data_IF_378062110152
#
_entry.id   IF_378062110152
#
_cell.length_a   1.000
_cell.length_b   1.000
_cell.length_c   1.000
_cell.angle_alpha   90.00
_cell.angle_beta   90.00
_cell.angle_gamma   90.00
#
_symmetry.space_group_name_H-M   'P 1'
#
loop_
_entity.id
_entity.type
_entity.pdbx_description
1 polymer ?
#
# COMPACT_ATOMS: atom_id res chain seq x y z
N UNK A 1 -11.62 -47.20 -14.22
CA UNK A 1 -10.81 -46.84 -13.32
C UNK A 1 -11.01 -45.51 -12.89
N UNK A 2 -11.34 -45.14 -11.41
CA UNK A 2 -11.05 -44.05 -11.26
C UNK A 2 -9.99 -44.03 -10.18
N UNK A 3 -9.01 -43.67 -10.25
CA UNK A 3 -7.64 -42.96 -9.55
C UNK A 3 -7.73 -41.86 -8.62
N UNK A 4 -7.67 -42.29 -7.50
CA UNK A 4 -7.68 -41.90 -6.06
C UNK A 4 -6.97 -40.50 -5.77
N UNK A 5 -6.77 -39.67 -5.62
CA UNK A 5 -6.15 -38.34 -5.07
C UNK A 5 -6.97 -37.84 -3.77
N UNK A 6 -6.61 -38.15 -2.17
CA UNK A 6 -6.65 -36.99 -1.15
C UNK A 6 -5.99 -36.85 -0.98
N UNK A 7 -5.84 -35.40 -0.13
CA UNK A 7 -4.77 -34.85 0.69
C UNK A 7 -5.30 -33.34 0.00
N UNK A 8 -5.90 -32.14 1.51
CA UNK A 8 -5.60 -32.72 2.63
C UNK A 8 -7.15 -31.31 3.35
N UNK A 9 -7.74 -31.26 4.23
CA UNK A 9 -8.66 -30.38 4.63
C UNK A 9 -8.61 -30.65 6.31
N UNK A 10 -7.18 -30.59 6.86
CA UNK A 10 -7.56 -30.25 8.69
C UNK A 10 -5.81 -29.68 8.57
N UNK A 11 -6.21 -27.90 9.03
CA UNK A 11 -5.34 -27.27 9.60
C UNK A 11 -6.31 -26.07 9.66
N UNK A 12 -7.30 -25.36 10.52
CA UNK A 12 -8.07 -24.47 10.59
C UNK A 12 -8.73 -24.39 12.01
N UNK A 13 -7.62 -24.45 13.27
CA UNK A 13 -8.17 -24.32 14.92
C UNK A 13 -7.06 -24.14 15.35
N UNK A 14 -6.11 -23.52 15.88
CA UNK A 14 -4.80 -23.35 16.20
C UNK A 14 -4.61 -21.66 15.98
N UNK A 15 -5.15 -20.64 15.73
CA UNK A 15 -3.71 -19.33 15.80
C UNK A 15 -4.87 -18.35 16.03
N UNK A 16 -5.46 -17.95 17.43
CA UNK A 16 -6.18 -16.82 17.92
C UNK A 16 -5.59 -16.45 19.37
N UNK A 17 -4.87 -17.93 20.36
CA UNK A 17 -4.43 -17.01 21.54
C UNK A 17 -2.93 -16.91 21.80
N UNK A 18 -2.50 -16.84 20.61
CA UNK A 18 -1.13 -16.12 20.86
C UNK A 18 -0.59 -14.96 20.47
N UNK A 19 -1.42 -13.85 20.61
CA UNK A 19 -0.64 -12.97 20.66
C UNK A 19 -0.88 -11.62 21.89
N UNK A 20 -1.45 -11.68 23.09
CA UNK A 20 -1.41 -10.96 23.83
C UNK A 20 -0.88 -11.43 25.09
N UNK A 21 0.68 -10.89 25.84
CA UNK A 21 1.02 -11.37 26.94
C UNK A 21 2.50 -11.66 26.44
N UNK A 22 3.42 -10.17 25.89
CA UNK A 22 5.02 -10.86 26.53
C UNK A 22 4.79 -11.07 28.20
N UNK A 23 5.61 -11.91 28.55
CA UNK A 23 6.35 -11.39 29.82
C UNK A 23 7.76 -12.65 29.60
N UNK A 24 8.73 -11.84 30.43
CA UNK A 24 10.47 -12.77 30.26
C UNK A 24 10.46 -14.00 30.45
N UNK A 25 11.17 -14.87 29.90
CA UNK A 25 11.88 -16.27 30.48
C UNK A 25 13.07 -16.32 31.62
N UNK A 26 12.72 -17.11 32.87
CA UNK A 26 13.55 -16.87 33.37
C UNK A 26 13.89 -18.48 34.16
N UNK A 27 14.49 -18.89 34.83
CA UNK A 27 14.89 -20.68 34.21
C UNK A 27 14.24 -21.65 35.28
N UNK A 28 14.65 -22.42 34.97
CA UNK A 28 14.14 -24.07 34.99
C UNK A 28 14.69 -24.21 36.72
N UNK A 29 13.81 -24.90 37.60
CA UNK A 29 14.07 -25.59 39.18
C UNK A 29 13.65 -26.91 39.07
N UNK A 30 14.54 -27.97 38.66
CA UNK A 30 14.84 -29.51 39.30
C UNK A 30 15.23 -28.62 40.73
N UNK A 31 14.39 -29.01 41.85
CA UNK A 31 14.74 -29.29 43.05
C UNK A 31 13.62 -29.01 43.76
N UNK A 32 12.93 -30.11 44.47
CA UNK A 32 12.09 -30.63 45.13
C UNK A 32 11.42 -31.69 45.43
N UNK A 33 12.62 -32.77 45.29
CA UNK A 33 12.45 -33.82 45.90
C UNK A 33 13.21 -34.43 46.81
N UNK A 34 13.72 -33.30 47.88
CA UNK A 34 14.37 -34.45 48.91
C UNK A 34 13.91 -33.61 50.61
N UNK A 35 12.48 -34.55 50.37
CA UNK A 35 11.99 -34.25 52.13
C UNK A 35 10.36 -35.49 51.66
N UNK A 36 11.10 -36.44 51.84
CA UNK A 36 10.57 -37.54 52.44
C UNK A 36 11.10 -39.06 52.42
N UNK A 37 11.62 -38.90 53.57
CA UNK A 37 11.94 -40.36 53.68
C UNK A 37 11.30 -41.46 53.59
N UNK A 38 11.45 -42.50 53.02
CA UNK A 38 10.51 -43.54 53.10
C UNK A 38 11.40 -45.06 52.34
N UNK A 39 12.49 -45.86 53.11
CA UNK A 39 12.68 -46.74 53.56
C UNK A 39 12.16 -47.65 53.37
N UNK A 40 12.01 -48.85 52.51
CA UNK A 40 12.44 -50.33 52.66
C UNK A 40 10.75 -50.88 52.72
N UNK A 41 10.62 -52.04 51.48
CA UNK A 41 10.19 -53.43 51.66
C UNK A 41 8.29 -53.06 52.03
N UNK A 42 7.88 -53.24 50.94
CA UNK A 42 6.99 -54.25 50.23
C UNK A 42 6.62 -54.23 48.75
N UNK A 43 7.26 -55.66 48.31
CA UNK A 43 7.08 -55.93 46.97
C UNK A 43 5.74 -56.08 46.10
N UNK A 44 4.73 -56.34 47.23
CA UNK A 44 3.31 -57.03 47.18
C UNK A 44 1.93 -56.07 46.70
N UNK A 45 2.26 -54.91 47.46
CA UNK A 45 1.21 -54.01 46.73
C UNK A 45 1.25 -52.81 45.22
N UNK A 46 2.41 -53.44 45.04
CA UNK A 46 2.94 -52.63 43.75
C UNK A 46 2.39 -53.31 42.67
N UNK A 47 2.55 -54.95 42.90
CA UNK A 47 2.32 -55.42 41.52
C UNK A 47 0.30 -55.64 41.49
N UNK A 48 -0.01 -55.42 42.50
CA UNK A 48 -1.79 -55.34 42.60
C UNK A 48 -2.27 -53.78 42.44
N UNK A 49 -1.45 -53.20 42.11
CA UNK A 49 -1.64 -52.09 42.01
C UNK A 49 -1.63 -51.44 40.61
N UNK A 50 -0.30 -52.29 40.37
CA UNK A 50 -0.46 -52.34 38.78
C UNK A 50 -1.12 -52.70 37.67
N UNK A 51 -1.67 -53.98 38.32
CA UNK A 51 -2.94 -55.06 37.98
C UNK A 51 -3.99 -54.36 37.74
N UNK A 52 -4.54 -53.39 39.04
CA UNK A 52 -5.73 -52.43 38.47
C UNK A 52 -5.29 -51.14 38.02
N UNK A 53 -4.16 -50.82 37.80
CA UNK A 53 -4.11 -49.92 36.85
C UNK A 53 -4.34 -50.61 35.56
N UNK A 54 -3.89 -51.52 35.15
CA UNK A 54 -3.54 -51.99 33.86
C UNK A 54 -5.21 -52.66 33.58
N UNK A 55 -5.77 -53.33 34.06
CA UNK A 55 -7.31 -53.67 34.21
C UNK A 55 -7.70 -52.37 34.28
N UNK A 56 -7.51 -51.02 34.95
CA UNK A 56 -8.22 -50.10 34.73
C UNK A 56 -8.15 -49.41 32.98
N UNK A 57 -7.10 -49.42 32.86
CA UNK A 57 -6.39 -48.80 31.16
C UNK A 57 -7.25 -50.22 30.17
N UNK A 58 -6.95 -50.93 30.54
CA UNK A 58 -7.88 -51.99 29.48
C UNK A 58 -9.22 -51.62 29.59
N UNK A 59 -10.00 -51.44 30.84
CA UNK A 59 -11.46 -51.14 31.05
C UNK A 59 -11.79 -49.96 30.31
N UNK A 60 -10.83 -48.39 30.67
CA UNK A 60 -10.30 -47.24 29.27
C UNK A 60 -10.60 -47.85 28.11
N UNK A 61 -9.89 -48.72 27.29
CA UNK A 61 -9.63 -49.02 26.42
C UNK A 61 -10.66 -49.35 25.64
N UNK A 62 -11.81 -50.05 26.35
CA UNK A 62 -13.06 -51.25 25.79
C UNK A 62 -14.09 -49.83 25.83
N UNK A 63 -13.81 -48.95 26.48
CA UNK A 63 -15.21 -48.28 26.62
C UNK A 63 -14.68 -46.51 25.95
N UNK A 64 -13.57 -46.55 25.11
CA UNK A 64 -13.27 -45.93 23.97
C UNK A 64 -12.87 -46.60 22.46
N UNK A 65 -13.63 -47.25 21.97
CA UNK A 65 -14.13 -46.94 20.80
C UNK A 65 -14.81 -45.69 20.69
N UNK A 66 -14.13 -44.75 20.07
CA UNK A 66 -14.97 -43.55 19.60
C UNK A 66 -15.79 -44.17 18.47
N UNK A 67 -16.96 -44.07 18.68
CA UNK A 67 -18.49 -44.08 17.81
C UNK A 67 -18.16 -43.00 16.87
N UNK A 68 -17.06 -43.45 15.66
CA UNK A 68 -17.22 -42.63 14.63
C UNK A 68 -18.34 -42.78 14.25
N UNK A 69 -19.77 -42.07 14.46
CA UNK A 69 -20.84 -42.16 14.20
C UNK A 69 -21.07 -41.09 12.77
N UNK A 70 -20.91 -41.74 11.12
CA UNK A 70 -21.05 -40.71 10.32
C UNK A 70 -21.91 -40.02 10.53
N UNK A 71 -22.11 -39.05 11.18
CA UNK A 71 -23.06 -38.09 11.18
C UNK A 71 -23.36 -37.61 9.73
N UNK A 72 -25.04 -38.27 9.60
CA UNK A 72 -25.08 -37.89 8.06
C UNK A 72 -26.25 -36.89 7.88
N UNK A 73 -25.96 -35.39 7.86
CA UNK A 73 -26.46 -34.44 7.21
C UNK A 73 -27.01 -34.36 6.13
N UNK A 74 -28.69 -33.81 5.99
CA UNK A 74 -29.44 -33.60 4.81
C UNK A 74 -29.44 -32.11 4.56
N UNK A 75 -28.90 -31.73 3.81
CA UNK A 75 -29.63 -30.48 2.76
C UNK A 75 -30.81 -30.97 2.08
N UNK A 76 -31.53 -30.25 2.02
CA UNK A 76 -32.90 -29.94 1.25
C UNK A 76 -32.68 -28.71 0.48
N UNK A 77 -32.81 -28.57 -0.71
CA UNK A 77 -32.71 -27.30 -1.76
C UNK A 77 -34.00 -27.34 -1.91
N UNK A 78 -34.71 -26.18 -1.95
CA UNK A 78 -35.87 -26.13 -3.03
C UNK A 78 -35.59 -25.00 -3.73
N UNK A 79 -35.64 -25.59 -5.12
CA UNK A 79 -35.78 -25.31 -6.22
C UNK A 79 -36.42 -24.82 -7.20
N UNK A 80 -37.84 -24.54 -6.41
CA UNK A 80 -39.79 -23.69 -7.01
C UNK A 80 -39.04 -22.53 -7.45
N UNK A 81 -39.68 -22.23 -8.69
CA UNK A 81 -39.70 -21.03 -9.35
C UNK A 81 -40.36 -19.88 -8.29
N UNK A 82 -41.10 -20.10 -7.92
CA UNK A 82 -42.11 -19.12 -6.46
C UNK A 82 -41.30 -18.88 -5.53
N UNK A 83 -40.30 -19.47 -5.45
CA UNK A 83 -39.27 -18.77 -4.07
C UNK A 83 -38.19 -18.10 -4.86
N UNK A 84 -37.58 -18.29 -6.17
CA UNK A 84 -36.46 -17.93 -7.05
C UNK A 84 -36.35 -15.83 -7.04
N UNK A 85 -35.43 -15.30 -6.00
CA UNK A 85 -34.68 -14.00 -6.65
C UNK A 85 -33.87 -14.21 -7.91
N UNK A 86 -33.80 -13.51 -8.16
CA UNK A 86 -32.75 -12.88 -9.21
C UNK A 86 -31.85 -12.58 -8.31
N UNK A 87 -30.36 -13.06 -8.70
CA UNK A 87 -29.45 -12.20 -8.01
C UNK A 87 -28.51 -11.16 -8.18
N UNK A 88 -28.77 -10.32 -8.25
CA UNK A 88 -28.21 -8.60 -8.45
C UNK A 88 -26.87 -9.27 -9.25
N UNK A 89 -26.33 -8.28 -10.37
CA UNK A 89 -25.44 -8.39 -11.06
C UNK A 89 -24.22 -7.78 -10.72
N UNK A 90 -24.86 -7.00 -9.35
CA UNK A 90 -23.76 -6.20 -8.49
C UNK A 90 -23.42 -7.09 -7.43
N UNK A 91 -23.23 -8.31 -7.29
CA UNK A 91 -23.56 -9.37 -5.43
C UNK A 91 -21.78 -9.35 -5.72
N UNK A 92 -21.22 -9.25 -6.57
CA UNK A 92 -19.65 -9.85 -6.50
C UNK A 92 -18.82 -8.61 -7.06
N UNK A 93 -17.90 -7.69 -6.50
CA UNK A 93 -17.52 -6.51 -6.91
C UNK A 93 -15.77 -6.33 -5.74
N UNK A 94 -14.91 -5.29 -6.01
CA UNK A 94 -13.68 -4.89 -5.35
C UNK A 94 -14.19 -3.97 -4.44
N UNK A 95 -12.95 -4.04 -3.17
CA UNK A 95 -13.18 -2.90 -2.56
C UNK A 95 -11.71 -2.48 -2.80
N UNK A 96 -11.29 -1.20 -2.36
CA UNK A 96 -9.83 -0.74 -3.01
C UNK A 96 -9.73 0.90 -2.08
N UNK A 97 -8.88 0.64 -1.10
CA UNK A 97 -8.12 1.53 -0.32
C UNK A 97 -6.89 1.73 -0.20
N UNK A 98 -5.90 3.00 0.26
CA UNK A 98 -4.85 2.89 -0.39
C UNK A 98 -3.87 2.49 1.34
N UNK A 99 -3.76 1.15 1.29
CA UNK A 99 -3.79 0.32 2.81
C UNK A 99 -2.52 -0.72 2.22
N UNK A 100 -1.67 -1.16 2.72
CA UNK A 100 -0.03 -1.94 2.58
C UNK A 100 -0.14 -1.41 1.25
N UNK A 101 0.65 -0.47 1.03
CA UNK A 101 0.96 -0.24 -0.63
C UNK A 101 0.38 -0.39 -1.78
N UNK A 102 -1.40 -0.78 -1.38
CA UNK A 102 -2.15 -1.09 -2.78
C UNK A 102 -2.12 -0.18 -4.14
N UNK A 103 -1.83 0.80 -3.60
CA UNK A 103 -1.95 1.67 -5.15
C UNK A 103 -0.48 2.31 -5.27
N UNK A 104 0.00 3.12 -4.37
CA UNK A 104 1.81 3.60 -4.44
C UNK A 104 2.21 2.52 -4.10
N UNK A 105 3.44 1.95 -4.78
CA UNK A 105 4.07 0.51 -4.70
C UNK A 105 3.22 -0.67 -4.88
N UNK A 106 2.05 -0.78 -5.53
CA UNK A 106 0.98 -1.39 -5.53
C UNK A 106 0.20 -1.66 -7.03
N UNK A 107 -0.56 -1.34 -7.65
CA UNK A 107 -1.36 -1.49 -8.71
C UNK A 107 -0.97 0.05 -9.30
N UNK A 108 -0.75 1.13 -9.26
CA UNK A 108 0.30 2.43 -9.49
C UNK A 108 1.54 1.90 -10.09
N UNK A 109 1.83 2.06 -11.42
CA UNK A 109 3.54 1.76 -12.10
C UNK A 109 4.44 2.60 -11.70
N UNK A 110 4.06 3.88 -11.24
CA UNK A 110 5.28 4.92 -10.38
C UNK A 110 6.32 3.58 -9.47
N UNK A 111 7.47 4.04 -9.52
CA UNK A 111 8.44 3.18 -8.98
C UNK A 111 9.64 3.85 -7.97
N UNK A 112 9.10 5.23 -8.20
CA UNK A 112 10.01 5.88 -7.20
C UNK A 112 8.79 5.87 -5.32
N UNK A 113 9.76 6.34 -4.50
CA UNK A 113 8.71 6.22 -3.39
C UNK A 113 9.29 7.81 -2.99
N UNK A 114 8.47 8.39 -2.04
CA UNK A 114 8.41 9.96 -1.97
C UNK A 114 9.42 10.76 -3.02
N UNK A 115 8.71 10.97 -3.75
CA UNK A 115 8.70 11.02 -5.48
C UNK A 115 9.49 13.18 -5.56
N UNK A 116 8.37 13.45 -4.27
CA UNK A 116 8.15 14.83 -4.30
C UNK A 116 8.79 15.46 -3.16
N UNK A 117 9.62 14.46 -2.66
CA UNK A 117 9.99 14.94 -1.06
C UNK A 117 9.37 15.50 -0.14
N UNK A 118 7.87 15.59 -0.07
CA UNK A 118 6.75 15.53 1.02
C UNK A 118 6.52 15.18 1.92
N UNK A 119 6.90 13.83 2.12
CA UNK A 119 6.60 12.63 2.93
C UNK A 119 7.36 12.80 4.47
N UNK A 120 6.36 13.55 5.07
CA UNK A 120 6.40 14.02 6.70
C UNK A 120 6.12 15.46 6.29
N UNK A 121 5.49 16.17 5.77
CA UNK A 121 4.67 17.12 5.75
C UNK A 121 5.67 18.19 6.28
N UNK A 122 4.57 19.58 6.25
CA UNK A 122 5.24 20.82 5.85
C UNK A 122 5.93 21.53 7.41
N UNK A 123 6.45 20.36 8.33
CA UNK A 123 6.48 21.02 9.60
C UNK A 123 7.47 20.00 10.09
N UNK A 124 8.17 19.05 9.69
CA UNK A 124 9.07 17.84 9.73
C UNK A 124 10.46 18.23 9.07
N UNK A 125 12.02 17.95 9.94
CA UNK A 125 12.99 18.45 9.67
C UNK A 125 13.31 17.54 8.40
N UNK A 126 14.71 17.78 7.65
CA UNK A 126 14.83 17.38 6.43
C UNK A 126 14.52 15.61 6.43
N UNK A 127 14.05 15.25 5.68
CA UNK A 127 13.33 13.91 5.69
C UNK A 127 13.08 13.61 3.88
N UNK A 128 14.11 12.75 3.52
CA UNK A 128 14.48 11.98 2.13
C UNK A 128 14.12 10.98 2.42
N UNK A 129 13.32 9.98 3.14
CA UNK A 129 13.20 8.81 3.46
C UNK A 129 12.05 8.30 2.19
N UNK A 130 12.47 7.39 1.27
CA UNK A 130 13.77 6.09 1.17
C UNK A 130 14.58 6.40 0.59
N UNK A 131 15.24 7.70 0.24
CA UNK A 131 16.16 8.32 -0.22
C UNK A 131 17.35 7.73 0.81
N UNK A 132 18.54 7.55 -0.43
CA UNK A 132 19.81 7.91 0.73
C UNK A 132 21.09 7.81 -0.14
N UNK A 133 21.86 8.60 0.33
CA UNK A 133 23.31 9.02 -0.05
C UNK A 133 24.20 8.10 -0.67
N UNK A 134 24.42 8.44 -2.05
CA UNK A 134 26.10 7.44 -2.75
C UNK A 134 26.98 8.32 -2.42
N UNK A 135 27.92 7.98 -1.74
CA UNK A 135 29.04 8.99 -1.10
C UNK A 135 29.24 9.04 0.97
N UNK A 136 30.20 9.93 1.15
CA UNK A 136 29.96 10.21 2.43
C UNK A 136 30.23 11.54 2.91
N UNK A 137 30.17 12.41 4.26
CA UNK A 137 30.05 13.19 4.53
C UNK A 137 31.26 14.37 4.33
N UNK A 138 32.55 13.80 3.54
CA UNK A 138 33.80 14.50 2.50
C UNK A 138 33.44 14.54 1.51
N UNK A 139 32.19 13.94 0.41
CA UNK A 139 32.10 14.54 -0.84
C UNK A 139 30.81 15.08 -1.12
N UNK A 140 30.10 14.47 -0.08
CA UNK A 140 28.47 15.28 -0.71
C UNK A 140 27.76 15.52 0.85
N UNK A 141 26.84 16.27 0.58
CA UNK A 141 26.13 16.84 1.53
C UNK A 141 24.27 17.01 1.02
N UNK A 142 23.42 16.19 1.41
CA UNK A 142 22.01 16.24 1.49
C UNK A 142 21.16 17.16 2.08
N UNK A 143 20.12 17.16 1.84
CA UNK A 143 18.96 18.19 2.71
C UNK A 143 18.17 18.28 2.22
N UNK A 144 17.10 18.91 2.76
CA UNK A 144 15.71 19.19 2.15
C UNK A 144 15.42 21.01 2.29
N UNK A 145 15.06 21.51 1.33
CA UNK A 145 13.98 22.87 1.34
C UNK A 145 13.41 22.99 1.10
N UNK A 146 13.00 24.60 1.36
CA UNK A 146 11.40 25.04 0.30
C UNK A 146 11.77 25.83 -0.81
N UNK A 147 12.53 25.49 -1.70
CA UNK A 147 12.31 26.12 -2.67
C UNK A 147 11.84 25.66 -4.29
N UNK A 148 11.33 24.65 -4.14
CA UNK A 148 10.56 24.07 -5.23
C UNK A 148 10.06 25.25 -5.94
N UNK A 149 9.56 24.69 -7.36
CA UNK A 149 8.57 25.40 -8.34
C UNK A 149 7.63 25.18 -8.13
N UNK A 150 7.36 24.25 -7.72
CA UNK A 150 5.93 23.77 -6.99
C UNK A 150 4.88 24.96 -5.63
N UNK A 151 3.82 25.52 -6.30
CA UNK A 151 3.07 26.56 -4.69
C UNK A 151 2.77 25.51 -3.41
N UNK A 152 2.46 24.32 -4.30
CA UNK A 152 2.06 22.93 -3.12
C UNK A 152 2.78 22.41 -2.57
N UNK A 153 3.73 21.97 -3.51
CA UNK A 153 4.90 21.13 -2.71
C UNK A 153 5.91 21.89 -2.72
N UNK A 154 6.52 22.34 -1.84
CA UNK A 154 7.01 23.05 -1.92
C UNK A 154 8.48 23.03 -1.23
N UNK A 155 8.87 21.64 -1.15
CA UNK A 155 9.83 20.56 -0.64
C UNK A 155 10.96 20.44 -1.89
N UNK A 156 12.16 20.47 -1.94
CA UNK A 156 13.24 19.89 -3.15
C UNK A 156 14.11 19.63 -2.14
N UNK A 157 14.96 18.43 -2.67
CA UNK A 157 15.87 17.82 -2.52
C UNK A 157 17.73 18.72 -2.73
N UNK A 158 18.15 18.92 -1.91
CA UNK A 158 19.00 20.18 -2.07
C UNK A 158 20.30 18.73 -2.22
N UNK A 159 21.09 18.77 -3.14
CA UNK A 159 22.44 18.13 -3.34
C UNK A 159 23.78 18.82 -3.09
N UNK A 160 24.53 18.92 -2.61
CA UNK A 160 25.75 19.87 -2.62
C UNK A 160 27.14 18.80 -2.38
N UNK A 161 27.43 18.74 -3.99
CA UNK A 161 28.53 17.70 -3.96
C UNK A 161 30.12 18.73 -3.63
N UNK A 162 30.90 18.62 -2.91
CA UNK A 162 31.94 18.28 -2.02
C UNK A 162 33.40 18.32 -2.75
N UNK A 163 33.14 16.78 -3.30
CA UNK A 163 34.68 16.50 -3.71
C UNK A 163 34.80 16.90 -4.94
N UNK A 164 36.76 17.29 -5.19
CA UNK A 164 36.59 18.03 -6.75
C UNK A 164 37.37 16.41 -7.51
N UNK A 165 37.73 15.38 -6.60
CA UNK A 165 37.95 14.16 -7.31
C UNK A 165 37.43 12.98 -6.82
N UNK A 166 35.74 13.49 -7.23
CA UNK A 166 34.97 12.05 -6.75
C UNK A 166 35.63 10.52 -6.97
N UNK A 167 34.83 9.74 -6.26
CA UNK A 167 34.60 8.47 -6.63
C UNK A 167 34.41 7.86 -8.02
N UNK A 168 35.13 7.02 -8.34
CA UNK A 168 34.43 6.33 -9.77
C UNK A 168 32.95 5.85 -9.82
N UNK A 169 32.57 6.72 -10.50
CA UNK A 169 30.84 5.91 -10.23
C UNK A 169 30.11 7.31 -9.83
N UNK A 170 30.72 8.22 -9.26
CA UNK A 170 29.94 9.70 -8.88
C UNK A 170 29.78 9.57 -7.34
N UNK A 171 29.15 10.88 -7.07
CA UNK A 171 28.39 11.00 -5.70
C UNK A 171 27.42 11.72 -5.54
N UNK A 172 26.12 11.08 -4.87
CA UNK A 172 25.00 11.73 -4.82
C UNK A 172 23.88 11.13 -4.37
N UNK A 173 22.69 10.73 -4.64
CA UNK A 173 21.84 9.56 -4.27
C UNK A 173 20.84 8.65 -5.18
N UNK A 174 20.20 7.95 -3.96
CA UNK A 174 19.51 6.75 -4.86
C UNK A 174 17.93 6.44 -4.47
N UNK A 175 17.13 6.21 -4.87
CA UNK A 175 15.90 5.75 -4.31
C UNK A 175 15.01 4.08 -4.28
N UNK A 176 15.50 3.73 -3.67
CA UNK A 176 15.17 1.89 -3.69
C UNK A 176 13.73 1.96 -4.36
N UNK A 177 13.18 2.68 -4.54
CA UNK A 177 11.46 2.68 -4.81
C UNK A 177 10.67 2.12 -3.67
N UNK A 178 9.80 1.17 -3.43
CA UNK A 178 9.07 0.48 -3.05
C UNK A 178 9.59 -1.67 -2.52
N UNK A 179 10.67 -0.92 -1.61
CA UNK A 179 11.19 -2.31 -1.22
C UNK A 179 12.35 -2.54 -2.58
N UNK A 180 12.24 -2.30 -3.75
CA UNK A 180 13.22 -2.61 -4.92
C UNK A 180 12.16 -2.23 -6.17
N UNK A 181 12.83 -1.82 -7.20
CA UNK A 181 12.10 -2.13 -8.85
C UNK A 181 12.43 -2.94 -9.54
N UNK A 182 11.56 -3.56 -9.65
CA UNK A 182 11.44 -4.86 -10.47
C UNK A 182 12.03 -4.26 -12.44
N UNK A 183 13.47 -4.64 -12.98
CA UNK A 183 13.57 -4.01 -13.95
C UNK A 183 14.11 -5.08 -15.09
N UNK A 184 13.58 -4.97 -15.98
CA UNK A 184 13.23 -5.94 -17.38
C UNK A 184 13.96 -5.89 -18.64
N UNK A 185 15.16 -6.43 -18.83
CA UNK A 185 15.66 -6.39 -20.06
C UNK A 185 14.72 -5.89 -21.41
N UNK A 186 15.20 -5.12 -22.32
CA UNK A 186 14.20 -4.71 -23.26
C UNK A 186 13.60 -3.38 -23.12
N UNK A 187 12.44 -3.16 -21.85
CA UNK A 187 11.88 -2.31 -21.49
C UNK A 187 12.28 -0.85 -21.15
N UNK A 188 11.37 -0.04 -21.40
CA UNK A 188 12.05 1.16 -21.37
C UNK A 188 10.84 2.05 -20.33
N UNK A 189 11.77 2.65 -19.17
CA UNK A 189 11.28 3.09 -18.42
C UNK A 189 11.29 5.27 -18.44
N UNK A 190 10.12 5.51 -18.20
CA UNK A 190 10.15 6.80 -18.34
C UNK A 190 10.27 7.86 -17.26
N UNK A 191 11.79 8.45 -17.10
CA UNK A 191 12.11 9.66 -16.00
C UNK A 191 11.49 10.90 -16.48
N UNK A 192 11.05 11.35 -15.18
CA UNK A 192 10.51 12.40 -15.69
C UNK A 192 10.96 13.02 -14.06
N UNK A 193 11.56 14.21 -14.32
CA UNK A 193 12.24 15.15 -12.77
C UNK A 193 12.67 16.83 -13.15
N UNK A 194 12.13 17.44 -12.17
CA UNK A 194 12.47 18.83 -12.12
C UNK A 194 13.97 19.12 -11.26
N UNK A 195 14.70 19.52 -12.50
CA UNK A 195 16.43 19.81 -11.75
C UNK A 195 16.80 21.54 -11.68
N UNK A 196 17.58 22.04 -10.66
CA UNK A 196 18.17 23.00 -11.19
C UNK A 196 19.21 23.17 -10.65
N UNK A 197 20.34 24.05 -11.32
CA UNK A 197 21.47 24.31 -10.90
C UNK A 197 21.60 25.60 -11.05
N UNK A 198 22.83 26.46 -10.47
CA UNK A 198 23.74 27.68 -10.15
C UNK A 198 24.80 27.12 -11.58
N UNK A 199 25.04 26.12 -11.77
CA UNK A 199 26.29 26.19 -12.71
C UNK A 199 26.17 24.96 -13.73
N UNK A 200 26.88 24.91 -14.52
CA UNK A 200 26.57 24.15 -15.40
C UNK A 200 27.09 22.64 -15.03
N UNK A 201 26.41 21.33 -14.97
CA UNK A 201 26.67 20.28 -14.71
C UNK A 201 26.03 19.18 -15.28
N UNK A 202 26.57 17.89 -14.98
CA UNK A 202 26.52 16.56 -15.83
C UNK A 202 25.92 15.18 -14.85
N UNK A 203 24.59 15.17 -15.24
CA UNK A 203 24.11 14.40 -13.91
C UNK A 203 23.81 12.55 -14.79
N UNK A 204 24.21 11.87 -13.77
CA UNK A 204 24.13 10.52 -14.62
C UNK A 204 23.01 9.50 -13.35
N UNK A 205 21.95 9.56 -14.87
CA UNK A 205 20.73 9.38 -13.83
C UNK A 205 20.91 7.56 -14.49
N UNK A 206 20.60 6.52 -13.20
CA UNK A 206 20.66 5.23 -13.69
C UNK A 206 19.68 3.92 -13.05
N UNK A 207 19.27 3.21 -13.69
CA UNK A 207 18.68 1.98 -13.26
C UNK A 207 19.76 0.72 -12.62
N UNK A 208 20.10 0.47 -11.58
CA UNK A 208 20.98 -0.38 -10.61
C UNK A 208 20.75 -1.33 -9.94
N UNK A 209 20.91 -2.47 -9.75
CA UNK A 209 20.92 -3.44 -8.73
C UNK A 209 21.25 -2.74 -7.23
N UNK A 210 20.51 -3.36 -6.27
CA UNK A 210 20.07 -2.84 -5.14
C UNK A 210 21.55 -2.52 -4.14
N UNK A 211 22.20 -3.45 -5.46
CA UNK A 211 23.66 -2.75 -4.52
C UNK A 211 24.77 -1.89 -5.14
N UNK A 212 24.04 -1.52 -6.24
CA UNK A 212 24.87 -0.75 -7.46
C UNK A 212 25.69 -1.52 -7.96
N UNK A 213 25.98 -2.03 -8.41
CA UNK A 213 27.53 -2.89 -9.25
C UNK A 213 27.05 -2.89 -10.52
N UNK A 214 25.58 -3.88 -10.01
CA UNK A 214 24.77 -4.20 -11.69
C UNK A 214 24.05 -2.64 -12.79
N UNK A 215 24.86 -1.61 -13.40
CA UNK A 215 23.97 -1.04 -14.32
C UNK A 215 22.94 -1.63 -15.59
N UNK A 216 21.68 -1.64 -14.78
CA UNK A 216 20.87 -1.60 -16.10
C UNK A 216 20.76 -1.05 -17.23
N UNK A 217 20.82 0.34 -17.31
CA UNK A 217 20.31 1.51 -17.76
C UNK A 217 20.21 2.61 -17.54
N UNK A 218 21.35 3.57 -17.91
CA UNK A 218 21.84 4.89 -17.79
C UNK A 218 21.38 5.73 -18.70
N UNK A 219 21.62 7.00 -18.59
CA UNK A 219 21.66 8.32 -19.76
C UNK A 219 22.42 9.68 -18.53
N UNK A 220 22.91 10.32 -19.37
CA UNK A 220 23.49 11.92 -19.20
C UNK A 220 22.60 13.12 -19.19
N UNK A 221 22.69 13.27 -18.45
CA UNK A 221 21.55 14.86 -18.29
C UNK A 221 22.26 16.04 -17.89
N UNK A 222 22.21 17.09 -19.22
CA UNK A 222 23.38 18.23 -18.72
C UNK A 222 21.94 19.55 -18.38
N UNK A 223 22.85 19.98 -16.71
CA UNK A 223 21.64 20.95 -16.77
C UNK A 223 22.61 22.35 -16.83
N UNK A 224 21.91 23.82 -17.55
CA UNK A 224 22.87 24.58 -18.21
C UNK A 224 23.28 25.84 -17.29
N UNK A 225 22.99 25.59 -15.74
CA UNK A 225 23.53 26.14 -15.31
C UNK A 225 22.57 27.64 -15.09
N UNK A 226 21.72 27.80 -14.83
CA UNK A 226 20.57 28.96 -15.10
C UNK A 226 20.23 29.73 -13.98
N UNK A 227 20.03 28.89 -12.92
CA UNK A 227 19.07 28.69 -11.56
C UNK A 227 17.48 28.67 -11.60
N UNK A 228 17.63 28.43 -12.81
CA UNK A 228 15.98 28.06 -13.05
C UNK A 228 15.60 26.69 -13.22
N UNK A 229 14.77 25.93 -12.33
CA UNK A 229 13.93 24.64 -12.40
C UNK A 229 13.71 24.14 -14.04
N UNK A 230 14.19 23.64 -14.44
CA UNK A 230 14.19 22.70 -16.08
C UNK A 230 13.27 21.29 -15.65
N UNK A 231 12.06 20.96 -16.51
CA UNK A 231 11.64 19.58 -16.23
C UNK A 231 12.61 19.19 -17.66
N UNK A 232 12.82 17.64 -16.84
CA UNK A 232 14.03 16.95 -17.84
C UNK A 232 12.91 15.38 -17.79
N UNK A 233 13.10 15.01 -19.32
CA UNK A 233 12.06 14.01 -19.32
C UNK A 233 13.17 12.93 -20.31
N UNK A 234 13.49 11.48 -19.68
CA UNK A 234 14.25 10.76 -19.84
C UNK A 234 13.91 9.42 -20.26
N UNK A 235 14.06 8.82 -21.49
CA UNK A 235 13.83 6.79 -21.84
C UNK A 235 15.12 6.45 -21.13
N UNK A 236 14.66 5.93 -20.13
CA UNK A 236 16.07 4.53 -20.01
C UNK A 236 15.84 3.17 -20.70
N UNK A 237 16.41 2.74 -21.58
CA UNK A 237 16.50 1.42 -21.84
C UNK A 237 17.00 0.67 -21.20
N UNK A 238 16.34 -0.28 -20.81
CA UNK A 238 17.26 -0.97 -19.87
C UNK A 238 17.77 -2.25 -20.58
N UNK A 239 19.04 -2.81 -20.42
CA UNK A 239 19.51 -3.84 -21.12
C UNK A 239 20.01 -4.89 -20.27
N UNK A 240 19.35 -5.54 -19.01
CA UNK A 240 19.68 -6.52 -18.03
C UNK A 240 18.25 -6.16 -17.14
N UNK A 241 18.03 -7.92 -16.43
CA UNK A 241 16.77 -8.18 -15.77
C UNK A 241 17.46 -7.98 -14.19
N UNK A 242 16.67 -7.21 -13.32
CA UNK A 242 16.96 -7.44 -12.08
C UNK A 242 15.40 -7.43 -11.19
N UNK A 243 15.63 -7.74 -10.64
CA UNK A 243 13.93 -7.90 -9.39
C UNK A 243 14.47 -7.35 -8.39
N UNK A 244 15.70 -6.73 -8.31
CA UNK A 244 15.87 -5.70 -7.01
C UNK A 244 16.92 -4.65 -7.43
N UNK A 245 16.07 -3.38 -7.85
CA UNK A 245 17.15 -2.67 -8.43
C UNK A 245 16.52 -1.31 -7.48
N UNK A 246 17.09 -0.07 -7.93
CA UNK A 246 17.09 1.54 -7.49
C UNK A 246 17.18 2.58 -8.98
N UNK A 247 16.74 3.39 -8.39
CA UNK A 247 17.07 4.44 -9.69
C UNK A 247 18.34 5.44 -8.78
N UNK A 248 19.46 5.72 -9.10
CA UNK A 248 20.22 6.85 -8.86
C UNK A 248 20.75 7.80 -9.82
N UNK A 249 20.82 8.94 -9.05
CA UNK A 249 21.57 10.28 -9.40
C UNK A 249 22.66 11.06 -9.14
N UNK A 250 23.93 10.98 -9.48
CA UNK A 250 24.80 10.86 -9.45
C UNK A 250 25.27 12.08 -10.24
N UNK A 251 26.68 12.72 -9.86
CA UNK A 251 27.46 13.50 -10.77
C UNK A 251 28.70 13.69 -9.97
N UNK A 252 30.06 13.59 -10.99
CA UNK A 252 31.41 13.84 -10.61
C UNK A 252 31.39 15.70 -10.73
N UNK A 253 30.98 16.74 -10.76
CA UNK A 253 31.49 17.52 -11.03
C UNK A 253 30.78 18.37 -9.62
N UNK A 254 31.34 19.12 -8.41
CA UNK A 254 31.41 19.68 -7.57
C UNK A 254 30.29 21.04 -7.93
N UNK A 255 29.58 21.36 -6.77
CA UNK A 255 28.49 22.12 -7.26
C UNK A 255 27.63 22.06 -6.33
N UNK A 256 26.32 22.44 -6.58
CA UNK A 256 25.04 22.45 -5.83
C UNK A 256 23.71 22.22 -7.01
N UNK A 257 23.33 21.08 -6.80
CA UNK A 257 21.92 20.56 -7.87
C UNK A 257 20.49 20.67 -6.86
N UNK A 258 19.35 21.54 -7.22
CA UNK A 258 18.50 20.75 -6.26
C UNK A 258 17.37 19.75 -7.17
N UNK A 259 16.32 18.88 -6.78
CA UNK A 259 15.77 17.94 -7.58
C UNK A 259 14.31 17.92 -6.99
N UNK A 260 13.39 17.93 -7.68
CA UNK A 260 11.81 17.91 -7.09
C UNK A 260 11.43 17.23 -8.32
N UNK A 261 9.80 16.52 -7.48
CA UNK A 261 8.87 15.80 -8.72
C UNK A 261 9.85 14.79 -9.46
N UNK A 262 10.50 13.69 -9.09
CA UNK A 262 11.33 12.57 -9.21
C UNK A 262 10.67 11.46 -9.77
N UNK A 263 10.15 11.63 -10.88
CA UNK A 263 8.72 10.12 -11.17
C UNK A 263 9.91 9.19 -12.19
N UNK A 264 9.68 7.67 -12.01
CA UNK A 264 10.27 6.98 -13.00
C UNK A 264 8.94 5.46 -13.21
N UNK A 265 8.34 5.67 -14.21
CA UNK A 265 6.92 4.88 -14.63
C UNK A 265 8.20 3.90 -15.67
N UNK A 266 7.58 2.54 -15.97
CA UNK A 266 7.34 2.18 -16.71
C UNK A 266 6.73 2.35 -18.51
N UNK A 267 7.39 2.33 -19.27
CA UNK A 267 6.46 3.18 -20.64
C UNK A 267 5.34 1.75 -20.95
N UNK A 268 4.99 0.08 -21.02
CA UNK A 268 4.34 -0.54 -21.05
C UNK A 268 3.24 -0.50 -19.78
N UNK A 269 3.02 0.34 -19.29
CA UNK A 269 1.70 0.55 -18.10
C UNK A 269 0.20 -0.59 -19.10
N UNK A 270 -0.62 -1.41 -18.27
CA UNK A 270 -1.92 -1.69 -18.86
C UNK A 270 -2.56 -0.22 -19.43
N UNK A 271 -2.55 -0.57 -20.88
CA UNK A 271 -3.37 0.59 -21.74
C UNK A 271 -2.83 1.95 -21.69
N UNK A 272 -1.60 1.82 -21.11
CA UNK A 272 -1.19 3.18 -20.91
C UNK A 272 -1.53 4.14 -19.98
N UNK A 273 -2.65 3.82 -18.95
CA UNK A 273 -2.69 4.42 -18.03
C UNK A 273 -2.59 4.43 -16.82
N UNK A 274 -0.87 4.34 -16.59
CA UNK A 274 -0.28 4.41 -15.37
C UNK A 274 -0.40 3.22 -14.56
N UNK A 275 -1.08 1.73 -14.86
CA UNK A 275 -1.59 1.33 -14.17
C UNK A 275 -0.24 -0.27 -14.34
N UNK A 276 -0.01 -1.63 -13.18
CA UNK A 276 0.61 -2.69 -13.87
C UNK A 276 -0.01 -3.44 -14.60
N UNK A 277 0.47 -3.63 -15.19
CA UNK A 277 -0.37 -4.48 -16.42
C UNK A 277 -0.72 -5.73 -15.20
N UNK A 278 0.13 -6.77 -14.53
CA UNK A 278 -0.01 -8.06 -13.93
C UNK A 278 -0.60 -8.08 -13.04
N UNK A 279 -1.14 -7.04 -12.32
CA UNK A 279 -1.72 -6.81 -10.55
C UNK A 279 -3.53 -6.23 -11.35
N UNK A 280 -3.34 -5.65 -12.58
CA UNK A 280 -4.61 -5.08 -13.25
C UNK A 280 -5.05 -6.55 -13.99
N UNK A 281 -4.44 -7.54 -14.53
CA UNK A 281 -4.88 -8.68 -15.17
C UNK A 281 -5.15 -9.72 -13.93
N UNK A 282 -4.67 -9.40 -12.91
CA UNK A 282 -4.99 -10.64 -11.54
C UNK A 282 -6.71 -9.81 -11.12
N UNK A 283 -6.99 -8.81 -11.13
CA UNK A 283 -8.14 -7.81 -10.96
C UNK A 283 -9.28 -8.43 -11.78
N UNK A 284 -8.86 -8.30 -13.08
CA UNK A 284 -9.83 -8.64 -14.09
C UNK A 284 -10.39 -10.17 -14.00
N UNK A 285 -9.34 -10.90 -13.49
CA UNK A 285 -9.97 -12.44 -13.41
C UNK A 285 -10.86 -12.90 -12.11
N UNK A 286 -11.12 -11.79 -11.85
CA UNK A 286 -11.82 -11.80 -10.23
C UNK A 286 -12.87 -11.79 -10.99
N UNK A 287 -13.63 -10.79 -12.43
CA UNK A 287 -14.44 -10.74 -13.07
C UNK A 287 -15.51 -9.62 -12.06
N UNK A 288 -15.17 -8.45 -11.52
CA UNK A 288 -15.98 -7.51 -10.64
C UNK A 288 -16.76 -7.00 -11.65
N UNK A 289 -17.87 -6.68 -10.61
CA UNK A 289 -19.12 -6.00 -10.96
C UNK A 289 -19.36 -4.18 -10.71
N UNK A 290 -18.34 -4.34 -9.88
CA UNK A 290 -18.34 -3.22 -9.38
C UNK A 290 -16.87 -2.84 -8.36
N UNK A 291 -16.48 -1.68 -8.39
CA UNK A 291 -15.26 -1.51 -8.05
C UNK A 291 -16.03 0.04 -6.95
N UNK A 292 -15.70 -0.24 -5.21
CA UNK A 292 -15.70 0.87 -4.45
C UNK A 292 -14.53 1.24 -4.48
N UNK A 293 -13.92 2.86 -4.13
CA UNK A 293 -12.71 3.45 -4.12
C UNK A 293 -13.24 4.75 -3.61
N UNK A 294 -11.98 5.47 -3.10
CA UNK A 294 -11.03 5.06 -2.84
C UNK A 294 -11.14 4.89 -0.95
N UNK A 295 -11.96 3.85 -0.99
CA UNK A 295 -12.59 3.92 0.09
C UNK A 295 -12.06 3.60 1.78
N UNK A 296 -13.03 2.99 2.57
CA UNK A 296 -12.42 2.64 4.02
C UNK A 296 -11.59 4.12 4.47
N UNK A 297 -10.53 3.31 5.70
CA UNK A 297 -10.19 4.56 6.73
C UNK A 297 -9.78 5.37 5.89
N UNK A 298 -8.80 4.96 4.91
CA UNK A 298 -8.52 5.97 4.32
C UNK A 298 -9.10 7.26 3.47
N UNK A 299 -10.35 7.29 3.78
CA UNK A 299 -11.05 8.31 3.11
C UNK A 299 -11.30 8.89 4.19
N UNK A 300 -12.04 9.03 5.77
CA UNK A 300 -11.88 9.39 6.68
C UNK A 300 -10.82 9.94 7.27
N UNK A 301 -9.54 9.13 7.33
CA UNK A 301 -8.49 9.60 8.40
C UNK A 301 -8.45 9.20 9.60
N UNK A 302 -7.44 9.44 10.33
CA UNK A 302 -7.54 8.92 11.79
C UNK A 302 -7.93 10.65 12.39
N UNK A 303 -7.78 11.55 11.45
CA UNK A 303 -7.76 12.98 11.86
C UNK A 303 -8.40 13.75 10.69
N UNK A 304 -9.19 14.28 10.89
CA UNK A 304 -9.80 15.20 9.02
C UNK A 304 -8.92 15.96 8.87
N UNK A 305 -7.90 16.55 9.12
CA UNK A 305 -6.69 17.14 8.40
C UNK A 305 -5.69 15.95 7.53
N UNK A 306 -6.55 15.11 8.16
CA UNK A 306 -5.52 13.77 6.97
C UNK A 306 -6.11 12.80 5.95
N UNK A 307 -7.83 13.40 6.11
CA UNK A 307 -8.83 12.98 5.07
C UNK A 307 -8.36 12.62 3.76
N UNK A 308 -8.44 12.13 2.96
CA UNK A 308 -8.39 12.11 1.67
C UNK A 308 -9.18 13.27 0.64
N UNK A 309 -8.50 13.69 0.07
CA UNK A 309 -9.89 15.38 -0.63
C UNK A 309 -9.33 14.83 -2.34
N UNK A 310 -10.27 14.15 -2.62
CA UNK A 310 -10.60 14.06 -4.25
C UNK A 310 -10.01 15.47 -5.23
N UNK A 311 -10.17 16.41 -4.76
CA UNK A 311 -10.18 17.85 -5.42
C UNK A 311 -8.43 17.93 -5.78
N UNK A 312 -7.63 17.44 -4.81
CA UNK A 312 -6.15 17.73 -4.70
C UNK A 312 -5.48 16.37 -5.72
N UNK A 313 -6.60 15.15 -5.75
CA UNK A 313 -5.93 14.46 -5.76
C UNK A 313 -6.28 14.59 -7.51
N UNK A 314 -6.54 15.80 -8.59
CA UNK A 314 -6.99 15.70 -9.75
C UNK A 314 -5.89 17.33 -10.17
N UNK A 315 -5.30 16.58 -11.69
CA UNK A 315 -4.78 17.79 -12.10
C UNK A 315 -3.52 17.01 -12.25
N UNK A 316 -2.42 17.87 -13.33
CA UNK A 316 -1.21 17.58 -13.18
C UNK A 316 -0.39 16.79 -12.30
N UNK A 317 -0.20 15.60 -11.99
CA UNK A 317 0.75 14.70 -10.67
C UNK A 317 1.76 15.49 -9.84
N UNK A 318 2.82 16.95 -10.67
CA UNK A 318 3.86 17.26 -10.01
C UNK A 318 3.26 18.29 -9.15
N UNK A 319 1.81 18.55 -9.36
CA UNK A 319 0.85 20.02 -8.50
C UNK A 319 0.44 19.12 -7.00
N UNK A 320 -0.21 17.70 -7.04
CA UNK A 320 -0.69 17.17 -6.13
C UNK A 320 -0.03 17.13 -5.08
N UNK A 321 -0.60 18.13 -3.61
CA UNK A 321 -0.32 17.79 -2.57
C UNK A 321 0.55 16.41 -1.88
N UNK A 322 -0.43 15.45 -1.84
CA UNK A 322 -0.44 14.38 -1.22
C UNK A 322 -1.26 14.34 -0.05
N UNK A 323 -1.22 13.43 1.15
CA UNK A 323 -1.06 13.16 2.47
C UNK A 323 -0.56 12.65 3.17
N UNK A 324 -0.48 12.58 4.51
CA UNK A 324 -0.24 11.26 5.15
C UNK A 324 -1.48 10.96 5.68
N UNK A 325 -1.28 9.54 5.39
CA UNK A 325 -2.51 8.41 5.49
C UNK A 325 -2.22 7.95 6.92
N UNK A 326 -2.93 9.18 7.75
CA UNK A 326 -2.38 8.41 9.25
C UNK A 326 -3.15 7.18 9.60
N UNK A 327 -4.31 7.12 8.94
CA UNK A 327 -4.31 4.64 9.47
C UNK A 327 -3.78 4.10 9.33
N UNK A 328 -2.93 4.35 8.23
CA UNK A 328 -1.90 3.33 7.70
C UNK A 328 -0.53 3.44 7.42
N UNK A 329 -0.41 4.56 8.01
CA UNK A 329 1.19 5.36 8.52
C UNK A 329 2.45 5.14 7.34
N UNK A 330 1.49 5.94 6.47
CA UNK A 330 2.81 6.17 5.18
C UNK A 330 2.01 7.38 4.29
N UNK A 331 2.58 7.64 4.19
CA UNK A 331 2.71 8.94 2.90
C UNK A 331 2.41 8.63 1.31
N UNK A 332 1.08 9.28 1.11
CA UNK A 332 0.67 9.27 -0.11
C UNK A 332 0.69 10.28 -0.50
N UNK A 333 0.90 10.74 -2.23
CA UNK A 333 1.33 11.67 -3.14
C UNK A 333 0.46 11.40 -4.15
N UNK A 334 -1.03 11.15 -3.73
CA UNK A 334 -2.29 11.14 -4.48
C UNK A 334 -1.91 11.44 -6.10
N UNK A 335 -0.87 10.18 -6.66
CA UNK A 335 -0.80 9.99 -7.89
C UNK A 335 -1.70 9.25 -8.20
N UNK A 336 -2.15 8.57 -7.60
CA UNK A 336 -3.29 7.26 -7.91
C UNK A 336 -4.54 8.15 -7.47
N UNK A 337 -4.81 9.20 -8.27
CA UNK A 337 -6.08 10.22 -7.66
C UNK A 337 -7.48 9.53 -8.34
N UNK A 338 -8.86 10.58 -8.16
CA UNK A 338 -9.76 10.40 -8.51
C UNK A 338 -10.17 10.09 -9.67
N UNK A 339 -9.51 10.40 -10.59
CA UNK A 339 -10.00 10.40 -12.39
C UNK A 339 -8.94 8.95 -12.55
N UNK A 340 -8.18 8.46 -12.02
CA UNK A 340 -6.96 7.41 -12.03
C UNK A 340 -8.17 6.37 -11.86
N UNK A 341 -8.66 6.29 -10.58
CA UNK A 341 -9.07 5.41 -10.15
C UNK A 341 -11.12 5.23 -11.57
N UNK A 342 -11.42 6.33 -11.58
CA UNK A 342 -12.80 6.57 -12.37
C UNK A 342 -11.91 5.56 -14.51
N UNK A 343 -11.27 6.16 -14.81
CA UNK A 343 -10.44 5.50 -15.70
C UNK A 343 -9.96 3.74 -15.46
N UNK A 344 -9.40 3.41 -14.01
CA UNK A 344 -9.78 1.93 -13.52
C UNK A 344 -11.50 1.49 -13.74
N UNK A 345 -11.89 1.97 -13.14
CA UNK A 345 -13.59 1.46 -13.34
C UNK A 345 -13.79 1.20 -14.69
N UNK A 346 -13.80 2.25 -15.99
CA UNK A 346 -14.27 1.96 -17.02
C UNK A 346 -12.64 0.68 -17.43
N UNK A 347 -11.98 0.43 -17.19
CA UNK A 347 -10.73 -0.91 -17.89
C UNK A 347 -11.36 -1.97 -17.17
N UNK A 348 -11.79 -1.94 -15.90
CA UNK A 348 -12.12 -3.42 -15.70
C UNK A 348 -13.67 -3.89 -15.82
N UNK A 349 -14.21 -2.61 -16.49
CA UNK A 349 -15.89 -3.51 -16.65
C UNK A 349 -16.69 -2.77 -15.77
N UNK A 350 -16.06 -1.84 -14.60
CA UNK A 350 -17.37 -2.04 -13.48
C UNK A 350 -17.90 -1.14 -13.37
N UNK A 351 -19.02 -0.94 -12.48
CA UNK A 351 -19.49 0.11 -11.89
C UNK A 351 -18.68 1.17 -10.74
N UNK A 352 -18.04 1.90 -11.14
CA UNK A 352 -17.85 3.00 -9.68
C UNK A 352 -18.35 3.27 -8.31
N UNK A 353 -18.14 2.80 -6.89
CA UNK A 353 -18.89 2.88 -6.30
C UNK A 353 -18.22 4.33 -5.28
N UNK A 354 -18.03 5.44 -5.41
CA UNK A 354 -17.11 6.44 -5.04
C UNK A 354 -17.92 6.76 -3.21
N UNK A 355 -16.68 6.78 -2.89
CA UNK A 355 -16.97 6.98 -1.23
C UNK A 355 -15.99 8.31 -0.73
N UNK A 356 -16.76 9.18 -0.47
CA UNK A 356 -16.18 10.70 0.39
C UNK A 356 -16.63 10.81 1.55
N UNK A 357 -15.63 11.55 2.26
CA UNK A 357 -15.63 11.98 3.76
C UNK A 357 -16.37 13.14 3.87
N UNK A 358 -17.84 12.85 4.91
CA UNK A 358 -19.37 13.23 4.76
C UNK A 358 -18.44 14.10 6.47
N UNK A 359 -17.28 14.41 6.73
CA UNK A 359 -17.38 15.01 7.60
C UNK A 359 -16.39 14.60 9.10
N UNK A 360 -16.39 13.17 9.08
CA UNK A 360 -15.98 12.49 9.80
C UNK A 360 -14.73 12.03 10.06
N UNK A 361 -13.93 11.70 10.79
CA UNK A 361 -12.65 10.66 11.05
C UNK A 361 -13.11 10.02 12.09
N UNK A 362 -11.43 9.14 12.34
CA UNK A 362 -11.69 8.34 13.94
C UNK A 362 -11.69 9.28 14.90
N UNK A 363 -10.96 10.55 15.03
CA UNK A 363 -10.64 10.96 16.45
C UNK A 363 -11.44 12.26 16.10
N UNK A 364 -12.62 13.04 15.26
CA UNK A 364 -13.11 14.42 14.94
C UNK A 364 -14.36 14.35 14.10
N UNK A 365 -15.06 15.12 14.07
CA UNK A 365 -15.96 14.70 13.34
C UNK A 365 -16.26 17.12 13.05
N UNK A 366 -16.65 17.17 12.17
CA UNK A 366 -17.10 18.53 11.50
C UNK A 366 -18.50 18.89 12.61
N UNK A 367 -18.63 19.73 13.37
CA UNK A 367 -19.97 20.38 13.86
C UNK A 367 -20.86 20.08 12.57
N UNK A 368 -22.14 19.74 13.07
CA UNK A 368 -23.59 20.06 11.64
C UNK A 368 -23.59 21.60 11.34
N UNK A 369 -23.38 22.31 12.26
CA UNK A 369 -23.74 23.76 11.64
C UNK A 369 -22.30 24.24 10.34
N UNK A 370 -21.29 23.49 10.21
CA UNK A 370 -20.25 23.22 9.75
C UNK A 370 -20.39 23.05 8.57
N UNK A 371 -21.42 21.44 8.32
CA UNK A 371 -21.38 20.59 7.59
C UNK A 371 -21.61 21.11 5.80
N UNK A 372 -22.18 22.45 5.48
CA UNK A 372 -22.57 22.57 4.44
C UNK A 372 -21.35 22.28 3.26
N UNK A 373 -20.03 23.07 3.43
CA UNK A 373 -19.35 22.83 2.74
C UNK A 373 -18.80 21.51 2.23
N UNK A 374 -18.71 20.49 3.09
CA UNK A 374 -18.53 18.66 3.27
C UNK A 374 -19.70 18.79 1.91
N UNK A 375 -20.97 18.85 2.36
CA UNK A 375 -22.26 18.60 1.05
C UNK A 375 -21.36 19.33 -0.10
N UNK A 376 -21.66 20.57 -0.47
CA UNK A 376 -20.98 21.15 -1.01
C UNK A 376 -19.43 20.26 -2.41
N UNK A 377 -19.02 19.49 -1.18
CA UNK A 377 -17.59 19.14 -2.05
C UNK A 377 -18.11 17.99 -2.41
N UNK A 378 -19.22 17.23 -2.10
CA UNK A 378 -19.67 15.86 -2.21
C UNK A 378 -20.49 16.05 -3.82
N UNK A 379 -21.03 17.32 -3.77
CA UNK A 379 -22.06 17.19 -4.66
C UNK A 379 -21.36 17.94 -6.15
N UNK A 380 -20.31 18.55 -5.90
CA UNK A 380 -19.70 18.99 -6.86
C UNK A 380 -18.58 17.61 -7.75
N UNK A 381 -18.75 16.56 -6.88
CA UNK A 381 -18.11 15.22 -7.47
C UNK A 381 -19.10 14.72 -8.47
N UNK A 382 -20.79 15.04 -7.99
CA UNK A 382 -21.82 14.46 -9.03
C UNK A 382 -21.68 15.09 -10.39
N UNK A 383 -21.60 16.50 -10.64
CA UNK A 383 -21.34 17.87 -11.20
C UNK A 383 -20.38 17.07 -12.59
N UNK A 384 -19.35 16.62 -12.14
CA UNK A 384 -17.91 16.27 -12.74
C UNK A 384 -18.18 15.37 -13.46
N UNK A 385 -18.56 14.07 -12.61
CA UNK A 385 -19.23 12.72 -12.99
C UNK A 385 -20.12 12.30 -14.35
N UNK A 386 -20.94 13.67 -14.13
CA UNK A 386 -22.42 13.78 -15.03
C UNK A 386 -22.33 15.04 -16.03
N UNK A 387 -21.56 15.36 -16.02
CA UNK A 387 -21.12 16.99 -16.96
C UNK A 387 -22.76 17.57 -16.29
N UNK A 388 -23.35 17.88 -15.68
CA UNK A 388 -24.62 18.78 -15.63
C UNK A 388 -24.80 18.59 -14.11
N UNK A 389 -24.96 20.34 -13.63
CA UNK A 389 -25.43 21.14 -12.93
C UNK A 389 -26.36 20.62 -11.81
N UNK A 390 -26.34 19.94 -10.63
CA UNK A 390 -27.57 19.97 -9.91
C UNK A 390 -27.94 20.35 -8.95
N UNK A 391 -29.08 20.69 -8.96
CA UNK A 391 -29.75 21.74 -7.52
C UNK A 391 -30.52 20.22 -6.59
N UNK A 392 -29.77 19.86 -5.66
CA UNK A 392 -29.99 19.24 -4.46
C UNK A 392 -31.08 19.45 -3.44
N UNK A 393 -32.02 19.40 -3.46
CA UNK A 393 -33.00 19.10 -2.46
C UNK A 393 -33.15 18.48 -0.95
N UNK A 394 -32.24 18.83 -0.16
CA UNK A 394 -31.99 17.67 0.90
C UNK A 394 -32.90 17.74 2.00
N UNK A 395 -33.47 16.68 1.99
CA UNK A 395 -34.99 16.31 3.15
C UNK A 395 -33.82 15.18 4.38
N UNK A 396 -34.37 15.75 5.18
CA UNK A 396 -33.35 15.06 6.30
C UNK A 396 -34.64 14.17 7.01
N UNK A 397 -34.61 12.85 7.07
CA UNK A 397 -35.44 12.13 8.01
C UNK A 397 -34.25 10.87 8.77
N UNK A 398 -34.45 11.36 9.78
CA UNK A 398 -33.62 10.47 10.69
C UNK A 398 -34.34 9.14 11.07
N UNK A 399 -33.62 8.01 10.98
CA UNK A 399 -33.75 6.96 10.59
C UNK A 399 -32.85 6.30 11.14
N UNK A 400 -31.93 6.01 12.27
CA UNK A 400 -31.04 5.13 12.48
C UNK A 400 -29.47 4.82 11.86
N UNK A 401 -28.54 5.52 12.22
CA UNK A 401 -26.74 5.47 12.15
C UNK A 401 -26.42 5.03 10.64
N UNK A 402 -27.05 5.21 9.69
CA UNK A 402 -27.02 4.90 8.37
C UNK A 402 -27.63 6.04 7.48
N UNK A 403 -26.32 7.10 6.89
CA UNK A 403 -27.36 8.23 6.21
C UNK A 403 -27.02 7.53 4.34
N UNK A 404 -27.91 6.62 4.56
CA UNK A 404 -28.49 6.38 2.86
C UNK A 404 -28.64 7.50 2.25
N UNK A 405 -27.95 8.11 1.10
CA UNK A 405 -28.36 9.19 -0.03
C UNK A 405 -29.12 8.36 -0.95
N UNK A 406 -30.62 8.53 -1.20
CA UNK A 406 -31.63 8.31 -1.97
C UNK A 406 -31.51 9.10 -2.57
N UNK A 407 -31.12 8.48 -4.23
CA UNK A 407 -31.48 9.69 -5.15
C UNK A 407 -32.67 9.35 -5.70
N UNK A 408 -33.80 10.05 -5.06
CA UNK A 408 -35.06 9.63 -5.21
C UNK A 408 -35.59 10.98 -5.92
N UNK A 409 -35.63 10.50 -7.28
CA UNK A 409 -36.05 11.80 -8.44
C UNK A 409 -35.36 12.39 -9.49
N UNK A 410 -34.11 12.21 -10.04
CA UNK A 410 -34.06 12.96 -11.20
C UNK A 410 -35.32 13.45 -11.88
N UNK A 411 -35.37 15.09 -11.65
CA UNK A 411 -36.06 15.81 -12.69
C UNK A 411 -34.95 16.38 -14.08
N UNK A 412 -35.01 16.27 -15.29
CA UNK A 412 -34.61 16.53 -16.28
C UNK A 412 -34.17 17.95 -16.21
#
# INVERSE_FOLDING_TARGET
MPCTRRRGARVFLRMVDACMHGRHAGPTRIDKWKRMGITSNDAAPRAVLLRFLFLLCIGCKCLASEVEATQTATLAVDASPQLARKIPDTLFGIFFEEINHAGAGGIWAELVSNRGFEAGGLHTPSNIDPWSIIGDDSSVFVETDRTSCFSRNIVALRMEVLCDNCPTGGVGVYNPGFWGMNIEEGKVYNLVMFVKSPETTDLTVSLTSSNGLQNLASATVTVSGESNWIKVEQKLVAKGTNRTSRLQITTNKKGVVWFDQVSLMPEDTYKGHGFRTELISMILDLKPRFLRFPGGCFVEGGWLRNAFRWRESIGPWEERPGHFGDVWHYWTDDGLGYYEFLQLAEDLGTEPIWVFNNGVSHNDEVDTVAIAPFVKFTTSHAEMMLGFSFTFTFTWTLRGCLAFIDLGSLYL
#
